data_IF_901268184305
#
_entry.id   IF_901268184305
#
_cell.length_a   1.000
_cell.length_b   1.000
_cell.length_c   1.000
_cell.angle_alpha   90.00
_cell.angle_beta   90.00
_cell.angle_gamma   90.00
#
_symmetry.space_group_name_H-M   'P 1'
#
loop_
_entity.id
_entity.type
_entity.pdbx_description
1 polymer ?
#
# COMPACT_ATOMS: atom_id res chain seq x y z
N UNK A 1 10.27 3.47 38.83
CA UNK A 1 9.78 2.62 37.69
C UNK A 1 11.17 1.74 36.89
N UNK A 2 10.82 0.69 37.42
CA UNK A 2 12.00 -0.36 36.44
C UNK A 2 11.26 -0.36 34.27
N UNK A 3 12.30 0.25 33.87
CA UNK A 3 11.83 -0.08 32.28
C UNK A 3 11.70 -1.57 32.23
N UNK A 4 10.62 -1.83 31.86
CA UNK A 4 10.37 -3.47 31.32
C UNK A 4 11.14 -3.83 29.91
N UNK A 5 12.11 -4.44 30.25
CA UNK A 5 13.15 -4.94 29.25
C UNK A 5 12.40 -5.33 27.92
N UNK A 6 12.04 -4.14 26.78
CA UNK A 6 11.51 -4.71 25.57
C UNK A 6 12.13 -5.71 24.78
N UNK A 7 11.37 -6.74 24.27
CA UNK A 7 12.37 -7.66 23.56
C UNK A 7 13.09 -7.26 22.45
N UNK A 8 14.35 -7.44 22.80
CA UNK A 8 15.33 -6.61 21.69
C UNK A 8 14.68 -7.77 20.14
N UNK A 9 13.86 -6.84 19.41
CA UNK A 9 13.58 -7.57 17.92
C UNK A 9 14.85 -7.24 17.00
N UNK A 10 15.14 -8.54 16.45
CA UNK A 10 16.29 -8.21 15.54
C UNK A 10 15.65 -8.33 14.28
N UNK A 11 16.56 -7.22 13.42
CA UNK A 11 16.45 -7.56 11.55
C UNK A 11 15.76 -9.09 11.39
N UNK A 12 14.73 -9.39 10.74
CA UNK A 12 14.60 -10.86 9.88
C UNK A 12 15.72 -10.59 8.41
N UNK A 13 16.52 -9.81 8.16
CA UNK A 13 17.91 -10.06 7.26
C UNK A 13 19.28 -10.05 8.01
N UNK A 14 19.26 -9.43 9.27
CA UNK A 14 20.64 -8.92 9.47
C UNK A 14 20.33 -9.19 11.58
N UNK A 15 20.61 -10.58 11.20
CA UNK A 15 20.35 -10.80 12.80
C UNK A 15 21.60 -10.36 13.66
N UNK A 16 22.06 -9.93 13.28
CA UNK A 16 23.27 -9.04 14.16
C UNK A 16 22.97 -7.72 14.81
N UNK A 17 21.88 -6.92 13.75
CA UNK A 17 21.34 -5.32 14.17
C UNK A 17 19.81 -5.95 14.46
N UNK A 18 19.88 -4.62 16.03
CA UNK A 18 18.81 -4.44 16.17
C UNK A 18 17.53 -3.89 15.23
N UNK A 19 16.36 -4.39 14.93
CA UNK A 19 15.08 -3.78 13.99
C UNK A 19 14.51 -2.48 14.74
N UNK A 20 14.65 -1.66 13.90
CA UNK A 20 14.03 -0.07 14.01
C UNK A 20 12.41 0.32 13.63
N UNK A 21 12.21 -0.77 12.60
CA UNK A 21 10.87 -0.30 12.19
C UNK A 21 10.80 -1.82 11.70
N UNK A 22 9.11 -2.09 11.03
CA UNK A 22 7.86 -3.25 11.02
C UNK A 22 7.68 -2.70 9.22
N UNK A 23 7.95 -3.87 8.65
CA UNK A 23 7.40 -4.31 7.19
C UNK A 23 5.98 -3.69 7.01
N UNK A 24 5.77 -2.65 6.51
CA UNK A 24 4.47 -2.11 6.81
C UNK A 24 3.13 -3.47 5.81
N UNK A 25 4.03 -4.10 4.72
CA UNK A 25 3.32 -4.55 3.82
C UNK A 25 3.25 -6.46 4.29
N UNK A 26 4.66 -6.98 4.81
CA UNK A 26 4.93 -8.32 5.10
C UNK A 26 5.35 -8.59 6.99
N UNK A 27 4.85 -7.22 7.74
CA UNK A 27 5.15 -7.83 9.20
C UNK A 27 6.71 -7.86 9.70
N UNK A 28 7.77 -7.90 8.98
CA UNK A 28 8.96 -8.63 9.33
C UNK A 28 8.94 -7.20 9.88
N UNK A 29 10.48 -7.03 11.02
CA UNK A 29 10.94 -6.55 11.25
C UNK A 29 12.17 -6.30 10.83
N UNK A 30 12.88 -4.69 10.33
CA UNK A 30 13.93 -4.69 9.74
C UNK A 30 14.91 -3.58 9.85
N UNK A 31 15.78 -3.44 10.14
CA UNK A 31 17.02 -2.47 10.48
C UNK A 31 16.98 -1.15 9.61
N UNK A 32 17.64 -0.10 9.86
CA UNK A 32 17.42 1.08 9.08
C UNK A 32 18.46 0.38 8.00
N UNK A 33 19.31 -0.09 7.02
CA UNK A 33 19.50 -0.70 6.23
C UNK A 33 18.78 -1.22 5.01
N UNK A 34 17.50 -2.21 5.63
CA UNK A 34 16.40 -2.89 5.02
C UNK A 34 15.91 -1.91 4.73
N UNK A 35 15.54 -0.93 5.62
CA UNK A 35 14.25 0.65 5.48
C UNK A 35 14.33 1.33 4.20
N UNK A 36 13.25 0.93 3.82
CA UNK A 36 12.94 1.76 2.07
C UNK A 36 11.44 2.55 3.01
N UNK A 37 12.14 3.59 3.84
CA UNK A 37 10.38 4.61 3.95
C UNK A 37 9.76 5.27 2.84
N UNK A 38 8.55 5.27 3.03
CA UNK A 38 7.85 6.37 1.93
C UNK A 38 6.70 7.28 3.04
N UNK A 39 6.90 8.26 3.31
CA UNK A 39 5.68 9.27 4.06
C UNK A 39 5.94 8.47 5.29
N UNK A 40 5.00 8.02 5.83
CA UNK A 40 5.18 7.48 7.52
C UNK A 40 5.04 5.68 7.79
N UNK A 41 5.55 5.04 6.42
CA UNK A 41 5.39 4.06 6.29
C UNK A 41 6.72 3.27 5.82
N UNK A 42 7.30 1.80 6.11
CA UNK A 42 8.69 1.65 5.75
C UNK A 42 8.05 0.08 6.26
N UNK A 43 9.37 -0.05 4.30
CA UNK A 43 9.22 -1.12 3.72
C UNK A 43 10.50 -2.00 3.37
N UNK A 44 10.81 -3.63 3.94
CA UNK A 44 11.76 -4.30 3.24
C UNK A 44 12.28 -4.13 1.95
N UNK A 45 11.27 -3.96 0.82
CA UNK A 45 11.78 -4.21 -0.15
C UNK A 45 10.89 -3.55 -1.48
N UNK A 46 11.41 -2.46 -2.60
CA UNK A 46 10.38 -2.58 -3.51
C UNK A 46 9.22 -3.54 -3.91
N UNK A 47 9.01 -4.37 -4.26
CA UNK A 47 8.32 -5.40 -4.42
C UNK A 47 6.90 -5.46 -3.15
N UNK A 48 7.18 -4.82 -1.87
CA UNK A 48 6.22 -4.63 -0.72
C UNK A 48 5.63 -3.30 -1.24
N UNK A 49 6.74 -2.17 -1.35
CA UNK A 49 6.16 -1.08 -1.97
C UNK A 49 4.89 -1.20 -2.48
N UNK A 50 5.12 -1.82 -4.19
CA UNK A 50 4.38 -2.12 -5.28
C UNK A 50 3.15 -2.72 -4.59
N UNK A 51 3.34 -3.86 -3.96
CA UNK A 51 1.99 -4.74 -3.38
C UNK A 51 0.88 -3.72 -2.41
N UNK A 52 1.69 -2.64 -1.81
CA UNK A 52 0.95 -2.34 -0.93
C UNK A 52 0.80 -0.82 -1.43
N UNK A 53 1.00 -0.29 -2.02
CA UNK A 53 -0.13 0.95 -3.15
C UNK A 53 -0.20 0.26 -4.25
N UNK A 54 -1.53 -0.86 -4.36
CA UNK A 54 -2.16 -1.30 -5.60
C UNK A 54 -3.00 -0.06 -6.29
N UNK A 55 -3.11 1.38 -5.35
CA UNK A 55 -4.19 2.26 -6.11
C UNK A 55 -3.35 3.11 -6.79
N UNK A 56 -1.57 3.43 -6.94
CA UNK A 56 -0.98 4.35 -7.39
C UNK A 56 -1.19 4.19 -9.28
N UNK A 57 -1.65 2.74 -9.23
CA UNK A 57 -1.81 2.07 -10.82
C UNK A 57 -3.35 2.35 -11.45
N UNK A 58 -4.06 1.94 -10.63
CA UNK A 58 -5.16 1.93 -10.81
C UNK A 58 -6.52 2.87 -10.63
N UNK A 59 -6.36 4.31 -10.05
CA UNK A 59 -7.21 5.15 -9.95
C UNK A 59 -7.21 6.09 -10.73
N UNK A 60 -6.23 6.35 -12.20
CA UNK A 60 -6.20 7.12 -13.29
C UNK A 60 -7.02 6.69 -13.94
N UNK A 61 -7.69 5.47 -14.19
CA UNK A 61 -7.77 4.85 -15.27
C UNK A 61 -9.23 4.70 -15.48
N UNK A 62 -9.70 4.14 -14.12
CA UNK A 62 -11.29 3.95 -13.97
C UNK A 62 -12.40 5.62 -14.24
N UNK A 63 -11.94 6.20 -14.03
CA UNK A 63 -12.82 7.75 -13.68
C UNK A 63 -13.15 8.07 -15.24
N UNK A 64 -12.93 7.82 -16.12
CA UNK A 64 -12.93 8.50 -17.70
C UNK A 64 -13.76 7.70 -18.06
N UNK A 65 -13.71 5.83 -17.67
CA UNK A 65 -14.55 5.11 -18.25
C UNK A 65 -16.05 4.68 -17.56
N UNK A 66 -15.82 5.30 -16.52
CA UNK A 66 -16.96 5.10 -15.83
C UNK A 66 -18.77 6.05 -16.20
N UNK A 67 -17.27 7.71 -16.53
CA UNK A 67 -18.30 8.40 -17.36
C UNK A 67 -18.96 8.15 -19.01
N UNK A 68 -17.80 7.27 -19.52
CA UNK A 68 -18.68 6.83 -21.14
C UNK A 68 -19.57 5.92 -21.01
N UNK A 69 -19.48 4.73 -20.00
CA UNK A 69 -21.03 3.97 -19.89
C UNK A 69 -22.30 4.93 -19.56
N UNK A 70 -22.30 5.81 -18.66
CA UNK A 70 -23.34 6.18 -18.18
C UNK A 70 -23.95 7.03 -19.64
N UNK A 71 -23.50 7.36 -20.62
CA UNK A 71 -23.76 8.55 -21.23
C UNK A 71 -24.80 7.66 -22.12
N UNK A 72 -24.23 6.35 -22.69
CA UNK A 72 -24.99 5.40 -23.95
C UNK A 72 -26.31 4.92 -23.03
N UNK A 73 -26.68 5.24 -21.62
CA UNK A 73 -28.13 4.05 -21.24
C UNK A 73 -28.97 5.14 -21.20
N UNK A 74 -28.80 6.41 -21.39
CA UNK A 74 -30.05 7.45 -21.68
C UNK A 74 -30.73 8.10 -22.46
N UNK A 75 -30.21 7.46 -23.86
CA UNK A 75 -30.64 7.88 -24.84
C UNK A 75 -32.11 6.68 -25.29
N UNK A 76 -32.51 6.12 -24.65
CA UNK A 76 -33.28 5.30 -25.22
C UNK A 76 -34.68 5.57 -24.68
N UNK A 77 -34.60 6.24 -23.69
CA UNK A 77 -35.62 6.45 -22.81
C UNK A 77 -36.85 7.30 -23.55
N UNK A 78 -36.51 7.95 -24.37
CA UNK A 78 -37.71 8.82 -25.27
C UNK A 78 -38.00 8.68 -26.43
N UNK A 79 -37.88 7.71 -26.54
CA UNK A 79 -38.08 7.07 -28.43
C UNK A 79 -39.03 6.22 -28.19
N UNK A 80 -40.12 5.48 -26.84
CA UNK A 80 -41.12 4.44 -27.09
C UNK A 80 -42.17 4.99 -26.45
N UNK A 81 -42.48 6.69 -26.79
CA UNK A 81 -43.90 6.96 -26.42
C UNK A 81 -44.25 7.85 -27.92
N UNK A 82 -44.67 7.06 -28.95
CA UNK A 82 -45.82 7.95 -29.66
C UNK A 82 -46.34 6.76 -30.27
#
# INVERSE_FOLDING_TARGET
MIPKDDPVIFCAYHPEIAAIATCSRCGKPICYRCQHAIGKKSFCSLRCILLFYPALLIRSLISKFQWMIQKMGQGWKWVRKK
#
